data_IF_838082291255
#
_entry.id   IF_838082291255
#
_cell.length_a   1.000
_cell.length_b   1.000
_cell.length_c   1.000
_cell.angle_alpha   90.00
_cell.angle_beta   90.00
_cell.angle_gamma   90.00
#
_symmetry.space_group_name_H-M   'P 1'
#
loop_
_entity.id
_entity.type
_entity.pdbx_description
1 polymer ?
#
# COMPACT_ATOMS: atom_id res chain seq x y z
N UNK A 1 -3.97 14.79 -17.39
CA UNK A 1 -2.74 15.27 -16.59
C UNK A 1 -2.56 14.51 -15.40
N UNK A 2 -1.50 14.19 -15.19
CA UNK A 2 -1.58 13.14 -13.84
C UNK A 2 -1.23 14.13 -12.67
N UNK A 3 -2.59 14.18 -11.57
CA UNK A 3 -2.72 14.84 -10.68
C UNK A 3 -1.60 13.71 -9.54
N UNK A 4 -0.99 15.05 -8.46
CA UNK A 4 -0.45 14.42 -7.28
C UNK A 4 -0.92 13.17 -6.53
N UNK A 5 -1.86 13.10 -6.25
CA UNK A 5 -2.97 11.80 -6.19
C UNK A 5 -2.67 10.77 -7.14
N UNK A 6 -2.50 10.89 -8.32
CA UNK A 6 -2.07 9.69 -9.63
C UNK A 6 -0.54 8.93 -9.20
N UNK A 7 0.23 10.18 -9.09
CA UNK A 7 1.71 10.07 -9.01
C UNK A 7 1.39 9.04 -7.58
N UNK A 8 1.21 9.53 -6.25
CA UNK A 8 1.28 8.33 -5.52
C UNK A 8 0.57 7.60 -5.68
N UNK A 9 -0.26 7.50 -5.99
CA UNK A 9 -1.14 5.62 -6.37
C UNK A 9 0.18 4.97 -7.49
N UNK A 10 0.38 5.40 -8.25
CA UNK A 10 1.70 5.04 -9.13
C UNK A 10 2.63 4.75 -7.99
N UNK A 11 3.53 5.56 -7.63
CA UNK A 11 4.37 5.12 -6.39
C UNK A 11 4.31 3.81 -5.42
N UNK A 12 2.92 4.13 -4.76
CA UNK A 12 2.63 2.67 -4.16
C UNK A 12 2.21 1.71 -4.86
N UNK A 13 1.73 1.68 -5.83
CA UNK A 13 1.32 0.77 -6.65
C UNK A 13 3.21 -0.32 -7.21
N UNK A 14 3.67 0.46 -7.25
CA UNK A 14 5.40 -0.19 -7.84
C UNK A 14 6.21 -0.34 -6.26
N UNK A 15 5.78 0.34 -5.39
CA UNK A 15 6.56 -0.17 -3.91
C UNK A 15 5.86 -1.37 -3.54
N UNK A 16 4.81 -1.72 -4.17
CA UNK A 16 3.75 -3.63 -3.86
C UNK A 16 4.58 -3.80 -4.85
N UNK A 17 4.38 -3.93 -5.89
CA UNK A 17 4.86 -4.58 -6.79
C UNK A 17 6.72 -5.30 -6.77
N UNK A 18 7.79 -3.89 -6.47
CA UNK A 18 8.74 -4.40 -5.88
C UNK A 18 8.93 -5.18 -4.78
N UNK A 19 7.86 -5.00 -3.96
CA UNK A 19 8.17 -5.68 -2.39
C UNK A 19 7.75 -7.29 -3.05
N UNK A 20 6.81 -7.32 -3.82
CA UNK A 20 6.56 -8.92 -4.27
C UNK A 20 7.36 -9.61 -4.94
N UNK A 21 8.15 -8.81 -5.52
CA UNK A 21 9.32 -9.19 -6.35
C UNK A 21 10.34 -9.68 -5.63
N UNK A 22 10.89 -9.13 -4.79
CA UNK A 22 11.90 -9.55 -3.93
C UNK A 22 11.47 -10.30 -3.09
N UNK A 23 9.72 -10.39 -2.77
CA UNK A 23 10.12 -11.44 -1.79
C UNK A 23 9.68 -12.74 -2.19
N UNK A 24 9.79 -13.07 -3.51
CA UNK A 24 10.21 -14.45 -4.89
C UNK A 24 11.33 -14.54 -4.83
N UNK A 25 12.37 -13.38 -4.53
CA UNK A 25 13.95 -14.08 -4.50
C UNK A 25 14.50 -14.56 -3.12
N UNK A 26 13.66 -14.19 -2.20
CA UNK A 26 14.29 -14.56 -0.72
C UNK A 26 14.84 -13.76 -0.20
N UNK A 27 14.62 -12.14 -0.79
CA UNK A 27 15.45 -11.37 -0.06
C UNK A 27 14.66 -10.35 0.77
N UNK A 28 13.86 -11.33 1.86
CA UNK A 28 12.80 -10.83 2.76
C UNK A 28 13.12 -9.42 3.42
N UNK A 29 14.43 -8.87 3.83
CA UNK A 29 14.55 -7.59 4.36
C UNK A 29 14.03 -6.98 3.30
N UNK A 30 14.73 -6.58 2.82
CA UNK A 30 14.12 -5.96 1.12
C UNK A 30 12.55 -5.85 0.85
N UNK A 31 11.98 -6.96 0.86
CA UNK A 31 10.47 -7.58 0.73
C UNK A 31 9.78 -6.42 1.74
N UNK A 32 10.06 -6.81 3.03
CA UNK A 32 9.44 -6.21 4.24
C UNK A 32 9.52 -4.85 4.31
N UNK A 33 10.60 -4.31 3.51
CA UNK A 33 10.83 -2.93 3.64
C UNK A 33 9.81 -1.91 2.82
N UNK A 34 10.08 -2.95 1.75
CA UNK A 34 8.91 -2.65 0.59
C UNK A 34 7.84 -2.51 0.52
N UNK A 35 6.75 -3.80 1.25
CA UNK A 35 5.71 -3.86 1.59
C UNK A 35 5.63 -2.66 2.93
N UNK A 36 5.76 -2.43 3.62
CA UNK A 36 5.99 -1.59 5.18
C UNK A 36 5.91 0.13 4.55
N UNK A 37 6.87 0.33 3.40
CA UNK A 37 6.84 1.63 3.10
C UNK A 37 5.49 1.98 2.12
N UNK A 38 4.87 0.54 0.81
CA UNK A 38 4.03 0.82 0.35
C UNK A 38 2.30 0.83 1.17
N UNK A 39 2.73 0.17 2.27
CA UNK A 39 1.62 0.23 3.57
C UNK A 39 1.48 2.13 3.71
N UNK A 40 2.59 2.25 4.40
CA UNK A 40 2.35 3.81 5.18
C UNK A 40 2.33 4.76 4.40
N UNK A 41 2.46 4.51 2.94
CA UNK A 41 2.31 4.97 1.75
C UNK A 41 0.51 5.46 1.81
N UNK A 42 0.28 4.00 1.34
CA UNK A 42 -1.26 3.65 1.00
C UNK A 42 -2.18 4.31 2.17
N UNK A 43 -1.47 3.81 3.68
CA UNK A 43 -2.74 4.28 4.50
C UNK A 43 -2.07 5.72 4.72
N UNK A 44 -1.24 6.49 4.60
CA UNK A 44 -1.35 7.97 4.46
C UNK A 44 -2.06 8.47 3.62
N UNK A 45 -2.06 8.11 2.41
CA UNK A 45 -2.95 8.55 1.56
C UNK A 45 -4.44 8.44 1.38
N UNK A 46 -5.00 7.13 1.72
CA UNK A 46 -6.12 7.31 2.54
C UNK A 46 -6.61 7.80 3.38
N UNK A 47 -5.92 8.35 4.46
CA UNK A 47 -6.46 9.03 5.66
C UNK A 47 -6.76 10.49 4.94
N UNK A 48 -5.76 10.90 4.18
CA UNK A 48 -5.29 12.37 3.50
C UNK A 48 -6.42 12.35 2.49
N UNK A 49 -6.82 11.33 1.67
CA UNK A 49 -7.76 11.71 0.51
C UNK A 49 -9.22 11.39 1.74
N UNK A 50 -9.54 10.76 2.08
CA UNK A 50 -10.49 10.88 3.35
C UNK A 50 -10.75 12.37 3.39
N UNK A 51 -9.64 12.83 4.49
CA UNK A 51 -10.16 14.24 5.15
C UNK A 51 -9.80 15.00 4.08
N UNK A 52 -9.46 15.11 2.78
CA UNK A 52 -10.19 16.40 1.59
C UNK A 52 -11.26 15.64 1.28
N UNK A 53 -12.08 14.54 1.03
CA UNK A 53 -13.00 14.48 0.77
C UNK A 53 -14.27 15.08 1.32
N UNK A 54 -14.16 15.40 2.83
CA UNK A 54 -14.40 16.26 3.84
C UNK A 54 -14.96 17.89 3.58
N UNK A 55 -13.57 18.51 2.47
CA UNK A 55 -13.60 20.12 2.74
C UNK A 55 -14.02 20.47 1.98
N UNK A 56 -14.45 19.62 0.55
CA UNK A 56 -14.65 20.68 -0.63
C UNK A 56 -15.16 19.46 -1.75
N UNK A 57 -15.36 19.85 -3.05
CA UNK A 57 -16.17 19.46 -4.32
C UNK A 57 -14.77 18.10 -4.45
N UNK A 58 -14.91 16.75 -4.28
CA UNK A 58 -13.68 15.96 -4.96
C UNK A 58 -14.16 15.24 -6.14
N UNK A 59 -13.61 14.73 -6.75
CA UNK A 59 -13.63 13.69 -8.02
C UNK A 59 -13.81 12.12 -7.14
N UNK A 60 -13.49 11.84 -6.16
CA UNK A 60 -13.73 10.44 -5.67
C UNK A 60 -14.15 10.64 -4.70
N UNK A 61 -15.31 9.65 -4.03
CA UNK A 61 -15.90 9.65 -2.94
C UNK A 61 -15.41 8.88 -1.85
N UNK A 62 -15.39 9.86 -0.34
CA UNK A 62 -14.20 9.30 0.56
C UNK A 62 -14.46 7.94 0.70
N UNK A 63 -15.89 7.09 0.41
CA UNK A 63 -15.73 5.13 0.40
C UNK A 63 -14.48 5.21 -0.48
N UNK A 64 -14.40 5.27 -1.59
CA UNK A 64 -13.55 4.86 -2.13
C UNK A 64 -12.49 4.92 -2.01
N UNK A 65 -11.78 5.83 -1.40
CA UNK A 65 -10.32 6.15 -0.49
C UNK A 65 -10.37 5.40 0.35
N UNK A 66 -11.36 4.76 1.31
CA UNK A 66 -11.27 3.70 2.27
C UNK A 66 -11.30 2.27 1.71
N UNK A 67 -11.62 1.94 0.62
CA UNK A 67 -11.57 0.63 -0.18
C UNK A 67 -10.12 0.96 -0.29
N UNK A 68 -9.78 1.19 -0.97
CA UNK A 68 -8.31 0.95 -1.61
C UNK A 68 -7.21 1.16 -0.74
N UNK A 69 -7.33 1.92 0.52
CA UNK A 69 -6.56 1.92 1.68
C UNK A 69 -7.13 0.68 2.34
N UNK A 70 -8.16 -0.07 2.39
CA UNK A 70 -8.27 -1.22 3.17
C UNK A 70 -7.71 -1.95 2.50
N UNK A 71 -7.97 -2.29 0.87
CA UNK A 71 -7.16 -3.46 0.41
C UNK A 71 -5.57 -3.47 0.63
N UNK A 72 -4.99 -2.25 0.64
CA UNK A 72 -3.59 -2.31 0.68
C UNK A 72 -3.14 -2.51 1.91
N UNK A 73 -3.82 -2.30 3.35
CA UNK A 73 -3.52 -2.77 4.38
C UNK A 73 -3.90 -4.38 4.35
N UNK A 74 -4.82 -5.25 3.65
CA UNK A 74 -4.97 -6.43 4.05
C UNK A 74 -4.14 -7.22 2.90
N UNK A 75 -3.68 -6.51 1.55
CA UNK A 75 -2.23 -7.24 1.19
C UNK A 75 -1.26 -7.19 2.29
N UNK A 76 -1.14 -5.72 2.86
CA UNK A 76 0.09 -6.26 3.29
C UNK A 76 0.01 -7.03 4.32
N UNK A 77 -1.00 -7.29 5.66
CA UNK A 77 -1.06 -8.23 5.95
C UNK A 77 -0.86 -9.76 5.86
N UNK A 78 -1.37 -10.00 4.49
CA UNK A 78 -1.17 -11.52 4.46
C UNK A 78 -0.04 -11.28 3.95
N UNK A 79 1.33 -11.02 3.18
CA UNK A 79 2.01 -10.85 2.99
C UNK A 79 3.07 -10.61 3.98
N UNK A 80 2.56 -10.17 5.29
CA UNK A 80 3.68 -10.41 6.53
C UNK A 80 3.39 -11.51 6.91
N UNK A 81 2.07 -11.82 7.21
CA UNK A 81 2.13 -13.53 7.82
C UNK A 81 2.61 -14.32 6.74
N UNK A 82 2.26 -14.18 5.73
CA UNK A 82 2.87 -15.68 4.46
C UNK A 82 4.78 -15.48 5.10
N UNK A 83 4.80 -14.27 5.02
CA UNK A 83 6.85 -13.74 5.05
C UNK A 83 6.96 -14.88 6.61
N UNK A 84 6.30 -14.66 7.90
CA UNK A 84 6.54 -14.64 8.95
C UNK A 84 6.81 -16.44 9.34
N UNK A 85 5.10 -17.01 8.37
CA UNK A 85 5.49 -18.31 8.07
C UNK A 85 6.68 -19.02 7.66
N UNK A 86 7.26 -18.82 6.29
CA UNK A 86 8.31 -18.61 5.47
C UNK A 86 9.52 -19.02 6.27
N UNK A 87 9.47 -17.76 7.39
CA UNK A 87 10.41 -17.32 8.65
C UNK A 87 10.52 -18.84 9.16
N UNK A 88 9.53 -19.11 9.86
CA UNK A 88 9.14 -19.77 11.02
C UNK A 88 9.69 -21.42 11.01
N UNK A 89 9.53 -21.95 9.23
CA UNK A 89 9.68 -23.74 8.80
C UNK A 89 11.12 -23.15 8.43
N UNK A 90 12.08 -22.44 8.56
CA UNK A 90 13.67 -22.61 8.22
C UNK A 90 14.25 -22.30 9.50
#
# INVERSE_FOLDING_TARGET
>A
MVDTRGVLAIIAAVAFLAGMFYYRREREVYAFFLLGAGFALAAFWGLLGMALSRTGPTQVPGDIYLAMSGSAVVMSMYFFIEGRSTFRER
#
